data_IF_115581795506
#
_entry.id   IF_115581795506
#
_cell.length_a   1.000
_cell.length_b   1.000
_cell.length_c   1.000
_cell.angle_alpha   90.00
_cell.angle_beta   90.00
_cell.angle_gamma   90.00
#
_symmetry.space_group_name_H-M   'P 1'
#
loop_
_entity.id
_entity.type
_entity.pdbx_description
1 polymer ?
#
# COMPACT_ATOMS: atom_id res chain seq x y z
N UNK A 1 -25.07 37.42 -10.81
CA UNK A 1 -24.00 36.32 -11.60
C UNK A 1 -23.09 36.55 -10.62
N UNK A 2 -22.79 36.04 -9.29
CA UNK A 2 -22.01 36.15 -8.28
C UNK A 2 -20.68 34.81 -8.82
N UNK A 3 -19.70 35.31 -9.34
CA UNK A 3 -18.72 34.38 -9.92
C UNK A 3 -17.76 34.24 -8.26
N UNK A 4 -18.43 33.22 -7.65
CA UNK A 4 -17.48 32.20 -6.65
C UNK A 4 -16.43 32.15 -7.72
N UNK A 5 -15.15 32.75 -6.82
CA UNK A 5 -13.64 32.23 -7.34
C UNK A 5 -13.34 30.58 -7.31
N UNK A 6 -13.28 30.03 -8.57
CA UNK A 6 -13.02 28.84 -9.04
C UNK A 6 -11.81 28.42 -7.64
N UNK A 7 -12.36 27.33 -6.23
CA UNK A 7 -11.19 27.19 -5.71
C UNK A 7 -10.23 26.54 -5.82
N UNK A 8 -8.93 26.49 -5.83
CA UNK A 8 -8.05 26.33 -6.60
C UNK A 8 -8.10 25.25 -5.49
N UNK A 9 -7.91 23.97 -6.43
CA UNK A 9 -7.49 22.79 -5.97
C UNK A 9 -6.00 21.96 -5.89
N UNK A 10 -5.53 21.81 -4.73
CA UNK A 10 -4.34 21.89 -4.78
C UNK A 10 -4.12 20.20 -4.61
N UNK A 11 -2.96 19.83 -4.64
CA UNK A 11 -2.51 18.24 -4.66
C UNK A 11 -2.19 18.64 -3.07
N UNK A 12 -2.07 17.86 -2.20
CA UNK A 12 -1.60 17.27 -1.03
C UNK A 12 -0.48 16.23 -0.64
N UNK A 13 0.47 16.15 0.08
CA UNK A 13 1.68 15.36 0.07
C UNK A 13 1.17 14.08 1.32
N UNK A 14 -0.14 14.84 2.17
CA UNK A 14 -0.64 14.12 2.92
C UNK A 14 -1.46 12.82 2.65
N UNK A 15 -0.75 11.50 2.74
CA UNK A 15 -1.84 10.24 2.51
C UNK A 15 -1.80 9.38 3.92
N UNK A 16 -1.96 7.99 3.44
CA UNK A 16 -2.64 7.35 4.41
C UNK A 16 -2.69 5.73 4.52
N UNK A 17 -2.67 4.52 4.91
CA UNK A 17 -3.10 3.43 4.62
C UNK A 17 -4.27 3.11 5.94
N UNK A 18 -5.22 2.34 5.65
CA UNK A 18 -6.15 1.91 5.88
C UNK A 18 -5.31 0.76 6.89
N UNK A 19 -6.46 0.05 8.34
CA UNK A 19 -6.35 -0.47 8.77
C UNK A 19 -7.35 -1.26 9.38
N UNK A 20 -6.82 -2.06 10.54
CA UNK A 20 -8.48 -2.71 11.09
C UNK A 20 -9.49 -1.51 11.81
N UNK A 21 -10.31 -1.04 11.69
CA UNK A 21 -11.37 -0.38 12.30
C UNK A 21 -11.04 1.06 12.50
N UNK A 22 -9.95 1.08 11.15
CA UNK A 22 -8.78 2.17 11.62
C UNK A 22 -8.26 3.05 10.24
N UNK A 23 -7.71 4.13 10.43
CA UNK A 23 -7.09 4.93 9.35
C UNK A 23 -5.64 5.70 10.37
N UNK A 24 -4.38 5.24 9.50
CA UNK A 24 -3.09 6.02 9.42
C UNK A 24 -2.75 7.02 8.72
N UNK A 25 -3.13 8.33 9.11
CA UNK A 25 -2.89 9.33 8.25
C UNK A 25 -1.62 9.92 8.42
N UNK A 26 -0.75 10.26 7.64
CA UNK A 26 0.76 10.74 7.74
C UNK A 26 0.97 12.31 6.50
N UNK A 27 1.22 13.12 7.57
CA UNK A 27 1.26 14.69 6.58
C UNK A 27 2.93 15.17 7.16
N UNK A 28 3.31 16.04 6.44
CA UNK A 28 4.73 16.57 6.79
C UNK A 28 5.50 16.35 8.20
N UNK A 29 4.71 16.71 8.84
CA UNK A 29 5.31 17.18 10.75
C UNK A 29 4.33 15.71 11.37
N UNK A 30 3.36 15.52 11.37
CA UNK A 30 2.83 14.71 12.16
C UNK A 30 1.97 12.92 11.22
N UNK A 31 2.16 12.12 12.11
CA UNK A 31 1.59 10.68 11.80
C UNK A 31 0.32 10.61 12.88
N UNK A 32 -0.89 10.35 12.74
CA UNK A 32 -1.92 10.16 13.51
C UNK A 32 -2.47 8.88 12.79
N UNK A 33 -2.87 7.82 13.71
CA UNK A 33 -3.27 6.86 13.98
C UNK A 33 -5.52 6.85 14.51
N UNK A 34 -5.96 7.11 13.87
CA UNK A 34 -7.55 6.96 14.57
C UNK A 34 -7.93 5.48 14.29
N UNK A 35 -8.68 4.84 15.26
CA UNK A 35 -8.91 3.65 15.54
C UNK A 35 -10.35 3.05 16.14
N UNK A 36 -11.28 2.70 15.51
CA UNK A 36 -12.87 2.80 16.27
C UNK A 36 -12.88 1.37 16.74
N UNK A 37 -12.87 1.88 18.36
CA UNK A 37 -13.29 1.18 19.46
C UNK A 37 -14.68 0.15 19.85
N UNK A 38 -14.14 -1.05 20.20
CA UNK A 38 -15.62 -1.65 20.24
C UNK A 38 -17.09 -0.78 20.99
N UNK A 39 -16.65 0.22 21.85
CA UNK A 39 -17.89 1.15 22.50
C UNK A 39 -17.95 1.75 21.32
N UNK A 40 -17.44 1.74 20.09
CA UNK A 40 -18.11 3.12 19.09
C UNK A 40 -17.36 4.32 19.40
N UNK A 41 -16.42 4.39 20.19
CA UNK A 41 -15.30 5.68 21.12
C UNK A 41 -14.10 5.73 19.50
N UNK A 42 -13.59 6.98 19.07
CA UNK A 42 -12.89 6.52 18.14
C UNK A 42 -11.51 7.37 19.14
N UNK A 43 -10.27 6.35 19.08
CA UNK A 43 -8.89 6.33 19.40
C UNK A 43 -7.82 7.19 18.51
N UNK A 44 -7.19 8.33 18.77
CA UNK A 44 -6.33 9.10 17.79
C UNK A 44 -4.77 9.09 18.91
N UNK A 45 -4.45 8.14 17.86
CA UNK A 45 -2.54 8.04 18.49
C UNK A 45 -1.87 9.35 17.63
N UNK A 46 -0.93 10.43 17.98
CA UNK A 46 -0.09 11.27 17.10
C UNK A 46 1.37 10.97 17.63
N UNK A 47 1.99 11.00 16.38
CA UNK A 47 3.20 10.93 16.55
C UNK A 47 3.90 11.66 15.46
N UNK A 48 5.51 12.18 15.76
CA UNK A 48 6.05 13.08 14.60
C UNK A 48 6.54 12.29 13.60
N UNK A 49 6.40 12.56 12.18
CA UNK A 49 7.42 12.68 11.55
C UNK A 49 8.34 11.78 11.27
N UNK A 50 8.81 10.97 11.36
CA UNK A 50 10.65 10.70 11.17
C UNK A 50 11.29 11.66 10.20
N UNK A 51 12.33 12.24 10.07
CA UNK A 51 13.14 12.87 9.35
C UNK A 51 13.95 12.35 8.69
N UNK A 52 14.01 11.72 6.89
CA UNK A 52 15.15 11.30 6.33
C UNK A 52 15.81 11.58 6.29
N UNK A 53 16.92 10.77 6.36
CA UNK A 53 18.49 10.93 6.01
C UNK A 53 18.61 11.25 4.60
N UNK A 54 20.05 11.67 4.20
CA UNK A 54 20.30 12.28 3.05
C UNK A 54 19.95 10.59 1.80
N UNK A 55 19.85 9.60 1.92
CA UNK A 55 19.44 8.77 1.04
C UNK A 55 18.23 8.69 0.30
N UNK A 56 17.44 9.28 1.04
CA UNK A 56 15.73 9.87 0.48
C UNK A 56 15.71 11.06 -0.04
N UNK A 57 17.26 11.54 -0.44
CA UNK A 57 17.53 12.21 -1.58
C UNK A 57 17.86 11.54 -2.93
N UNK A 58 18.22 10.75 -2.86
CA UNK A 58 18.62 10.00 -4.17
C UNK A 58 17.89 9.22 -4.82
N UNK A 59 17.64 9.54 -6.05
CA UNK A 59 16.54 8.71 -7.24
C UNK A 59 16.71 7.43 -6.98
N UNK A 60 15.63 6.60 -7.07
CA UNK A 60 15.82 4.89 -7.27
C UNK A 60 16.07 4.32 -5.80
N UNK A 61 17.13 5.06 -5.21
CA UNK A 61 17.18 4.43 -3.63
C UNK A 61 16.17 4.48 -2.83
N UNK A 62 15.56 6.02 -3.31
CA UNK A 62 15.00 6.98 -2.11
C UNK A 62 13.48 6.00 -2.27
N UNK A 63 12.97 4.89 -3.65
CA UNK A 63 11.73 4.60 -3.67
C UNK A 63 12.09 3.28 -2.68
N UNK A 64 12.85 2.21 -2.75
CA UNK A 64 13.39 1.11 -2.12
C UNK A 64 13.55 1.29 -0.61
N UNK A 65 13.41 1.95 -0.06
CA UNK A 65 13.81 2.79 1.34
C UNK A 65 12.26 3.18 1.81
N UNK A 66 11.87 3.89 1.01
CA UNK A 66 9.84 4.61 1.34
C UNK A 66 9.15 3.47 1.81
N UNK A 67 9.48 2.42 0.43
CA UNK A 67 8.57 1.15 1.15
C UNK A 67 9.27 0.13 2.01
N UNK A 68 10.42 0.31 2.44
CA UNK A 68 10.36 -0.92 3.86
C UNK A 68 9.68 0.33 4.86
N UNK A 69 10.59 1.47 4.77
CA UNK A 69 9.47 2.23 6.12
C UNK A 69 8.29 2.05 6.05
N UNK A 70 7.70 2.47 4.72
CA UNK A 70 5.91 2.17 4.41
C UNK A 70 5.61 0.68 5.26
N UNK A 71 5.90 -0.48 4.64
CA UNK A 71 5.66 -1.73 5.30
C UNK A 71 5.94 -1.83 6.93
N UNK A 72 7.32 -1.28 7.65
CA UNK A 72 7.24 -1.32 8.87
C UNK A 72 6.23 -0.57 9.64
N UNK A 73 6.51 0.33 9.34
CA UNK A 73 5.05 1.52 9.76
C UNK A 73 3.88 1.04 9.66
N UNK A 74 3.55 0.74 8.84
CA UNK A 74 2.11 0.08 8.21
C UNK A 74 2.05 -0.92 9.06
N UNK A 75 3.12 -2.15 9.10
CA UNK A 75 2.60 -3.39 10.34
C UNK A 75 2.42 -2.85 11.83
N UNK A 76 3.47 -1.79 12.30
CA UNK A 76 3.28 -1.28 13.46
C UNK A 76 1.93 -0.64 14.02
N UNK A 77 0.79 -0.35 12.57
CA UNK A 77 -0.33 0.65 13.12
C UNK A 77 -0.89 -0.63 12.91
N UNK A 78 -1.08 -1.39 11.91
CA UNK A 78 -1.71 -2.45 11.43
C UNK A 78 -1.95 -3.01 13.12
N UNK A 79 -1.37 -3.85 13.76
CA UNK A 79 -1.41 -4.42 15.03
C UNK A 79 -1.74 -3.70 16.12
N UNK A 80 -1.57 -2.20 16.20
CA UNK A 80 -2.11 -0.91 17.17
C UNK A 80 -3.34 -1.35 17.26
N UNK A 81 -3.84 -0.95 15.85
CA UNK A 81 -5.35 -1.14 15.37
C UNK A 81 -6.15 -1.83 15.64
N UNK A 82 -5.52 -3.30 15.70
CA UNK A 82 -6.38 -4.62 16.01
C UNK A 82 -6.43 -4.68 17.49
N UNK A 83 -5.34 -4.48 18.06
CA UNK A 83 -5.42 -4.50 19.91
C UNK A 83 -6.25 -3.35 19.99
N UNK A 84 -6.49 -2.04 19.23
CA UNK A 84 -7.46 -1.02 20.08
C UNK A 84 -9.03 -1.30 19.59
N UNK A 85 -8.58 -2.08 18.67
CA UNK A 85 -10.17 -2.51 17.87
C UNK A 85 -10.96 -3.85 18.48
N UNK A 86 -9.91 -4.70 18.87
CA UNK A 86 -10.82 -6.05 19.75
C UNK A 86 -10.97 -5.34 21.07
N UNK A 87 -10.33 -4.52 21.65
CA UNK A 87 -10.08 -4.57 22.85
C UNK A 87 -9.66 -5.42 24.02
N UNK A 88 -10.63 -6.08 24.94
CA UNK A 88 -10.43 -6.76 25.84
C UNK A 88 -10.57 -8.11 25.44
N UNK A 89 -10.99 -8.29 23.84
CA UNK A 89 -11.58 -9.67 23.44
C UNK A 89 -9.73 -10.01 22.82
N UNK A 90 -8.98 -8.93 22.68
CA UNK A 90 -7.53 -9.26 22.01
C UNK A 90 -6.80 -10.36 22.92
N UNK A 91 -6.46 -9.73 24.17
CA UNK A 91 -6.23 -10.12 25.30
C UNK A 91 -6.53 -11.54 26.06
N UNK A 92 -8.07 -12.10 25.66
CA UNK A 92 -8.66 -13.19 25.48
C UNK A 92 -8.93 -14.34 24.35
N UNK A 93 -8.25 -13.95 23.05
CA UNK A 93 -7.93 -14.97 22.05
C UNK A 93 -6.59 -15.78 22.15
N UNK A 94 -5.79 -14.56 22.64
CA UNK A 94 -4.43 -14.75 22.58
C UNK A 94 -3.67 -15.98 23.68
N UNK A 95 -4.39 -17.38 23.61
CA UNK A 95 -3.90 -17.86 24.01
C UNK A 95 -2.63 -18.58 23.38
N UNK A 96 -1.22 -17.59 24.00
CA UNK A 96 0.12 -17.84 23.48
C UNK A 96 0.39 -18.94 22.75
N UNK A 97 0.49 -19.29 21.48
CA UNK A 97 1.06 -20.28 20.91
C UNK A 97 2.22 -21.03 21.57
N UNK A 98 2.58 -21.98 21.51
CA UNK A 98 3.89 -22.93 22.57
C UNK A 98 4.85 -22.05 21.65
N UNK A 99 4.88 -21.46 20.41
CA UNK A 99 5.79 -20.64 19.97
C UNK A 99 5.75 -19.18 19.85
N UNK A 100 5.11 -18.70 20.78
CA UNK A 100 5.47 -17.09 21.28
C UNK A 100 5.73 -17.64 22.61
N UNK A 101 5.09 -18.23 23.53
CA UNK A 101 5.35 -18.89 24.62
C UNK A 101 7.22 -18.94 24.80
N UNK A 102 7.89 -20.04 23.11
CA UNK A 102 9.43 -19.91 23.78
C UNK A 102 9.74 -19.09 23.39
N UNK A 103 9.28 -18.37 22.48
CA UNK A 103 9.94 -17.19 22.02
C UNK A 103 9.88 -15.78 23.05
N UNK A 104 9.02 -15.76 23.90
CA UNK A 104 8.93 -14.74 24.97
C UNK A 104 9.56 -15.00 26.05
N UNK A 105 9.67 -16.23 26.73
CA UNK A 105 10.81 -17.02 27.70
C UNK A 105 12.12 -16.62 27.30
N UNK A 106 12.59 -16.84 26.41
CA UNK A 106 13.98 -16.74 25.61
C UNK A 106 13.99 -15.09 25.13
N UNK A 107 13.78 -14.62 24.52
CA UNK A 107 13.92 -13.08 23.85
C UNK A 107 13.41 -11.73 24.47
N UNK A 108 12.47 -12.10 25.67
CA UNK A 108 12.01 -10.93 26.59
C UNK A 108 11.45 -9.51 26.02
N UNK A 109 11.67 -8.78 26.14
CA UNK A 109 11.05 -7.63 25.28
C UNK A 109 11.40 -7.66 23.91
N UNK A 110 12.48 -7.84 23.48
CA UNK A 110 12.29 -8.36 22.25
C UNK A 110 11.53 -9.01 21.35
N UNK A 111 10.89 -9.99 21.90
CA UNK A 111 10.12 -11.29 21.34
C UNK A 111 9.29 -10.67 19.99
N UNK A 112 8.46 -9.88 20.48
CA UNK A 112 7.51 -8.80 19.55
C UNK A 112 8.06 -8.79 18.36
N UNK A 113 9.33 -7.75 18.51
CA UNK A 113 10.15 -6.97 17.57
C UNK A 113 10.48 -8.43 16.39
N UNK A 114 10.99 -9.62 17.21
CA UNK A 114 11.69 -10.71 16.11
C UNK A 114 10.48 -11.33 15.42
N UNK A 115 8.86 -11.59 16.38
CA UNK A 115 8.20 -12.26 15.39
C UNK A 115 7.83 -11.24 14.77
N UNK A 116 7.26 -10.07 14.29
CA UNK A 116 7.28 -9.09 13.43
C UNK A 116 7.92 -9.06 12.58
N UNK A 117 9.49 -9.25 12.67
CA UNK A 117 10.15 -9.11 11.53
C UNK A 117 10.11 -10.48 10.85
N UNK A 118 9.84 -11.72 11.71
CA UNK A 118 9.37 -13.15 10.91
C UNK A 118 8.52 -12.96 10.31
N UNK A 119 7.71 -12.52 10.24
CA UNK A 119 5.90 -12.54 9.63
C UNK A 119 6.66 -11.63 8.65
N UNK A 120 6.75 -10.41 8.81
CA UNK A 120 7.28 -9.49 7.51
C UNK A 120 8.38 -10.23 6.67
N UNK A 121 8.91 -11.06 7.02
CA UNK A 121 10.26 -11.82 6.41
C UNK A 121 9.39 -13.28 5.36
N UNK A 122 8.59 -13.61 5.88
CA UNK A 122 7.87 -15.23 5.70
C UNK A 122 7.06 -14.21 4.35
N UNK A 123 6.39 -12.72 5.12
CA UNK A 123 5.16 -12.25 3.71
C UNK A 123 5.89 -12.29 2.52
N UNK A 124 6.83 -11.58 2.92
CA UNK A 124 7.91 -11.27 1.96
C UNK A 124 8.40 -12.15 0.83
N UNK A 125 8.80 -13.82 1.65
CA UNK A 125 8.78 -14.60 0.77
C UNK A 125 8.06 -15.57 0.33
N UNK A 126 6.60 -15.50 0.55
CA UNK A 126 5.74 -15.26 -0.18
C UNK A 126 5.40 -15.10 -1.27
N UNK A 127 5.81 -13.43 -1.33
CA UNK A 127 5.07 -12.47 -2.20
C UNK A 127 6.09 -12.56 -3.63
N UNK A 128 7.46 -13.07 -2.74
CA UNK A 128 8.45 -13.30 -4.20
C UNK A 128 8.18 -14.24 -4.58
N UNK A 129 7.61 -15.82 -3.86
CA UNK A 129 7.51 -17.09 -4.21
C UNK A 129 6.30 -16.95 -5.73
N UNK A 130 5.15 -16.24 -5.34
CA UNK A 130 3.59 -16.07 -5.55
C UNK A 130 4.15 -15.23 -6.89
N UNK A 131 4.77 -14.21 -6.84
CA UNK A 131 4.60 -13.30 -7.94
C UNK A 131 5.95 -13.46 -9.13
N UNK A 132 6.83 -13.90 -8.50
CA UNK A 132 8.20 -13.80 -9.08
C UNK A 132 8.75 -15.14 -9.56
N UNK A 133 8.80 -16.50 -8.52
CA UNK A 133 9.11 -17.50 -8.76
C UNK A 133 8.34 -18.43 -9.85
N UNK A 134 6.94 -18.40 -9.09
CA UNK A 134 5.42 -19.25 -9.40
C UNK A 134 5.46 -19.06 -11.15
N UNK A 135 5.16 -17.86 -11.44
CA UNK A 135 5.54 -17.18 -13.13
C UNK A 135 6.37 -17.73 -14.16
N UNK A 136 7.74 -18.10 -13.29
CA UNK A 136 9.01 -18.40 -14.36
C UNK A 136 9.08 -19.79 -14.21
N UNK A 137 8.69 -20.67 -13.24
CA UNK A 137 8.90 -21.81 -12.88
C UNK A 137 7.65 -22.49 -13.97
N UNK A 138 6.61 -21.94 -13.85
CA UNK A 138 5.46 -22.60 -14.85
C UNK A 138 5.70 -22.29 -16.30
N UNK A 139 6.47 -21.28 -16.86
CA UNK A 139 6.93 -21.08 -18.02
C UNK A 139 8.20 -21.67 -18.36
N UNK A 140 9.20 -21.93 -17.78
CA UNK A 140 10.19 -23.20 -17.69
C UNK A 140 9.90 -24.27 -17.36
N UNK A 141 9.13 -24.81 -17.34
CA UNK A 141 8.31 -26.32 -16.78
C UNK A 141 7.20 -26.45 -18.44
N UNK A 142 6.56 -25.65 -18.79
CA UNK A 142 6.19 -25.86 -20.06
C UNK A 142 6.92 -25.56 -21.33
N UNK A 143 8.21 -24.87 -21.28
CA UNK A 143 8.70 -25.30 -22.42
C UNK A 143 9.40 -26.41 -22.51
N UNK A 144 9.42 -27.03 -21.46
CA UNK A 144 10.00 -28.39 -22.13
C UNK A 144 9.58 -29.36 -21.93
N UNK A 145 7.74 -29.10 -22.15
CA UNK A 145 6.91 -29.85 -22.90
C UNK A 145 6.97 -29.51 -24.57
N UNK A 146 6.56 -28.01 -24.13
CA UNK A 146 5.85 -27.18 -25.22
C UNK A 146 7.07 -26.57 -25.94
N UNK A 147 8.33 -26.56 -26.79
CA UNK A 147 9.39 -25.88 -27.28
C UNK A 147 8.62 -24.20 -27.90
N UNK A 148 8.91 -23.36 -26.73
CA UNK A 148 8.50 -21.91 -26.91
C UNK A 148 9.75 -21.00 -27.05
N UNK A 149 9.27 -20.12 -28.30
CA UNK A 149 10.18 -19.21 -28.42
C UNK A 149 10.58 -18.04 -27.24
N UNK A 150 11.76 -17.30 -27.61
CA UNK A 150 11.89 -16.06 -26.64
C UNK A 150 10.74 -15.31 -25.98
N UNK A 151 10.52 -15.16 -26.91
CA UNK A 151 9.16 -14.07 -26.81
C UNK A 151 7.59 -14.17 -26.29
N UNK A 152 7.01 -15.63 -26.75
CA UNK A 152 6.20 -16.37 -26.23
C UNK A 152 6.65 -16.84 -24.77
N UNK A 153 7.55 -16.79 -24.30
CA UNK A 153 7.93 -16.88 -22.75
C UNK A 153 7.94 -15.51 -22.20
N UNK A 154 8.32 -14.45 -22.43
CA UNK A 154 8.37 -13.44 -22.32
C UNK A 154 6.53 -12.93 -22.02
N UNK A 155 6.09 -12.96 -22.75
CA UNK A 155 4.96 -13.04 -23.15
C UNK A 155 3.79 -13.61 -22.26
N UNK A 156 3.97 -15.08 -22.17
CA UNK A 156 3.63 -16.01 -21.25
C UNK A 156 3.43 -15.58 -19.50
N UNK A 157 5.32 -15.43 -19.14
CA UNK A 157 5.40 -14.72 -18.05
C UNK A 157 4.34 -13.60 -17.09
N UNK A 158 4.48 -12.50 -18.40
CA UNK A 158 3.81 -11.42 -17.92
C UNK A 158 2.17 -11.92 -17.73
N UNK A 159 1.55 -12.64 -18.74
CA UNK A 159 0.09 -12.28 -18.34
C UNK A 159 0.02 -13.31 -17.15
N UNK A 160 0.95 -14.54 -16.65
CA UNK A 160 0.46 -15.55 -15.61
C UNK A 160 0.91 -14.13 -14.19
N UNK A 161 1.86 -13.57 -14.55
CA UNK A 161 2.31 -12.81 -13.65
C UNK A 161 1.25 -11.81 -13.26
N UNK A 162 0.67 -11.29 -14.29
CA UNK A 162 -0.72 -10.33 -13.96
C UNK A 162 -1.72 -11.30 -13.48
N UNK A 163 -2.56 -12.33 -14.26
CA UNK A 163 -3.23 -12.98 -13.78
C UNK A 163 -3.55 -13.62 -12.39
N UNK A 164 -2.30 -14.14 -11.47
CA UNK A 164 -1.87 -14.44 -10.50
C UNK A 164 -2.07 -12.92 -9.08
N UNK A 165 -1.57 -12.03 -10.22
CA UNK A 165 -1.55 -10.72 -9.13
C UNK A 165 -3.31 -10.57 -9.34
N UNK A 166 -4.04 -10.44 -10.21
CA UNK A 166 -5.55 -10.01 -10.12
C UNK A 166 -6.08 -11.26 -9.24
N UNK A 167 -5.95 -12.34 -9.08
CA UNK A 167 -6.63 -13.41 -8.56
C UNK A 167 -6.16 -13.14 -6.98
N UNK A 168 -5.19 -13.01 -6.92
CA UNK A 168 -4.71 -12.85 -5.70
C UNK A 168 -5.91 -12.08 -4.99
N UNK A 169 -5.34 -10.76 -5.53
CA UNK A 169 -6.62 -9.08 -4.83
C UNK A 169 -8.13 -9.50 -5.13
N UNK A 170 -8.27 -10.53 -6.37
CA UNK A 170 -9.99 -10.76 -6.22
C UNK A 170 -10.40 -11.53 -5.04
N UNK A 171 -8.98 -12.71 -4.61
CA UNK A 171 -9.83 -13.83 -3.69
C UNK A 171 -9.53 -12.88 -2.37
N UNK A 172 -8.47 -12.12 -1.87
CA UNK A 172 -8.25 -11.23 -0.63
C UNK A 172 -9.74 -10.38 -0.60
N UNK A 173 -10.05 -10.11 -1.76
CA UNK A 173 -11.00 -8.85 -1.35
C UNK A 173 -12.47 -9.11 -0.89
N UNK A 174 -12.38 -10.81 -1.12
CA UNK A 174 -13.39 -11.05 -0.93
C UNK A 174 -13.85 -11.55 0.73
N UNK A 175 -12.69 -11.78 1.17
CA UNK A 175 -12.19 -12.23 3.18
C UNK A 175 -13.20 -10.63 3.49
N UNK A 176 -14.11 -11.18 4.57
CA UNK A 176 -14.46 -10.09 5.72
C UNK A 176 -13.71 -8.78 6.04
N UNK A 177 -12.59 -9.25 6.78
CA UNK A 177 -12.17 -8.55 7.61
C UNK A 177 -10.80 -7.78 6.49
N UNK A 178 -10.79 -8.47 5.26
CA UNK A 178 -9.81 -7.42 4.21
C UNK A 178 -10.83 -6.51 3.47
N UNK A 179 -12.50 -6.68 3.34
CA UNK A 179 -13.26 -6.42 3.07
C UNK A 179 -13.45 -4.76 3.55
N UNK A 180 -13.43 -4.90 4.98
CA UNK A 180 -13.75 -4.03 5.42
C UNK A 180 -12.30 -2.47 5.61
N UNK A 181 -11.33 -3.79 5.58
CA UNK A 181 -10.04 -2.78 5.64
C UNK A 181 -9.88 -1.49 4.41
N UNK A 182 -10.73 -2.38 3.00
CA UNK A 182 -10.57 -1.91 1.93
C UNK A 182 -12.32 -0.77 1.75
N UNK A 183 -12.69 -0.98 3.09
CA UNK A 183 -13.99 0.09 2.99
C UNK A 183 -13.25 1.56 3.52
N UNK A 184 -12.80 1.58 4.32
CA UNK A 184 -11.60 1.91 5.21
C UNK A 184 -10.77 3.01 4.14
N UNK A 185 -9.99 2.13 3.28
CA UNK A 185 -9.37 2.96 2.33
C UNK A 185 -9.99 3.87 1.23
N UNK A 186 -11.47 3.40 1.25
CA UNK A 186 -12.46 4.68 0.45
C UNK A 186 -12.43 5.23 1.37
N UNK A 187 -12.75 5.36 2.53
CA UNK A 187 -12.83 6.72 3.48
C UNK A 187 -11.58 7.40 3.30
N UNK A 188 -10.57 6.75 3.34
CA UNK A 188 -8.75 7.57 3.15
C UNK A 188 -9.34 8.18 2.22
N UNK A 189 -9.55 7.67 0.87
CA UNK A 189 -9.41 8.11 -0.39
C UNK A 189 -9.93 9.30 -0.73
N UNK A 190 -11.73 9.50 -0.08
CA UNK A 190 -12.54 10.52 -0.48
C UNK A 190 -12.20 11.40 0.47
N UNK A 191 -11.82 11.42 1.95
CA UNK A 191 -11.36 12.28 3.02
C UNK A 191 -10.44 13.30 2.48
N UNK A 192 -9.14 12.85 1.69
CA UNK A 192 -8.15 13.60 1.10
C UNK A 192 -8.87 13.98 -0.25
N UNK A 193 -9.52 13.45 -1.14
CA UNK A 193 -10.19 14.08 -2.08
C UNK A 193 -11.11 15.27 -1.62
N UNK A 194 -11.59 15.32 -0.57
CA UNK A 194 -12.03 16.22 -0.15
C UNK A 194 -11.50 17.44 0.32
N UNK A 195 -10.40 17.24 0.89
CA UNK A 195 -9.35 17.75 1.73
C UNK A 195 -9.27 19.24 0.19
N UNK A 196 -8.42 18.48 -0.82
CA UNK A 196 -8.33 18.85 -2.02
C UNK A 196 -8.70 19.71 -2.68
N UNK A 197 -10.30 19.62 -2.87
CA UNK A 197 -11.51 20.45 -3.16
C UNK A 197 -11.02 21.52 -2.21
N UNK A 198 -11.12 21.77 -1.13
CA UNK A 198 -10.65 22.72 -0.32
C UNK A 198 -12.63 22.90 0.52
N UNK A 199 -12.83 21.73 0.42
CA UNK A 199 -13.98 21.81 1.18
C UNK A 199 -14.46 21.38 2.56
N UNK A 200 -14.76 21.89 3.03
CA UNK A 200 -15.11 21.40 5.06
C UNK A 200 -15.34 20.00 5.27
N UNK A 201 -14.48 19.43 6.13
CA UNK A 201 -14.43 18.12 6.33
C UNK A 201 -15.03 17.68 7.12
N UNK A 202 -16.23 17.19 6.34
CA UNK A 202 -17.78 16.94 7.44
C UNK A 202 -18.03 15.57 6.77
N UNK A 203 -18.91 14.54 7.10
CA UNK A 203 -19.11 13.15 6.25
C UNK A 203 -20.30 13.34 5.49
N UNK A 204 -20.95 14.69 5.78
CA UNK A 204 -21.87 14.96 4.47
C UNK A 204 -20.90 15.34 3.15
N UNK A 205 -19.95 15.92 3.34
CA UNK A 205 -19.26 16.89 2.18
C UNK A 205 -18.53 15.69 1.83
N UNK A 206 -17.32 14.74 2.51
CA UNK A 206 -16.29 13.58 2.14
C UNK A 206 -17.03 12.53 1.63
N UNK A 207 -18.54 12.36 1.91
CA UNK A 207 -19.51 11.36 1.13
C UNK A 207 -19.54 11.69 -0.48
N UNK A 208 -19.43 13.30 -0.88
CA UNK A 208 -19.52 13.25 -2.55
C UNK A 208 -18.69 12.73 -3.03
N UNK A 209 -17.39 12.55 -2.93
CA UNK A 209 -15.97 12.39 -3.43
C UNK A 209 -16.00 11.26 -4.07
N UNK A 210 -15.13 11.28 -4.85
CA UNK A 210 -15.05 9.44 -5.09
C UNK A 210 -14.13 8.90 -4.39
N UNK A 211 -13.86 7.87 -4.45
CA UNK A 211 -13.11 6.79 -3.56
C UNK A 211 -11.92 6.19 -4.90
N UNK A 212 -11.75 6.58 -5.70
CA UNK A 212 -10.47 6.56 -6.34
C UNK A 212 -9.86 7.33 -6.34
N UNK A 213 -8.48 7.62 -5.89
CA UNK A 213 -7.27 8.18 -6.11
C UNK A 213 -6.08 7.40 -6.47
N UNK A 214 -5.53 8.64 -7.71
CA UNK A 214 -4.43 8.24 -8.55
C UNK A 214 -3.07 8.35 -7.97
N UNK A 215 -2.81 8.52 -6.68
CA UNK A 215 -1.89 8.41 -5.74
C UNK A 215 -1.95 7.24 -4.93
N UNK A 216 -2.71 6.28 -4.88
CA UNK A 216 -2.48 5.36 -3.94
C UNK A 216 -1.36 4.22 -4.03
N UNK A 217 -1.12 3.41 -3.09
CA UNK A 217 0.27 2.84 -2.53
C UNK A 217 -0.44 1.45 -3.62
N UNK A 218 -1.99 1.22 -3.91
CA UNK A 218 -2.28 0.50 -4.93
C UNK A 218 -1.75 0.47 -6.24
N UNK A 219 -1.75 1.70 -6.76
CA UNK A 219 -1.15 2.03 -7.89
C UNK A 219 0.27 2.00 -7.81
N UNK A 220 1.15 1.83 -6.72
CA UNK A 220 2.34 1.22 -6.66
C UNK A 220 2.77 -0.20 -6.91
N UNK A 221 1.94 -1.05 -6.79
CA UNK A 221 1.90 -2.59 -6.81
C UNK A 221 1.60 -2.66 -7.90
N UNK A 222 0.52 -1.51 -8.74
CA UNK A 222 0.45 -2.47 -10.50
C UNK A 222 1.73 -2.01 -10.96
N UNK A 223 2.15 -0.81 -10.77
CA UNK A 223 3.59 -0.04 -11.49
C UNK A 223 4.60 -1.31 -11.48
N UNK A 224 5.17 -1.88 -9.91
CA UNK A 224 5.87 -2.61 -10.07
C UNK A 224 5.80 -4.07 -10.68
N UNK A 225 4.25 -4.56 -11.25
CA UNK A 225 4.20 -5.60 -11.92
C UNK A 225 4.33 -5.27 -12.85
N UNK A 226 4.10 -4.00 -13.55
CA UNK A 226 4.70 -3.69 -15.26
C UNK A 226 5.95 -3.25 -15.34
N UNK A 227 6.34 -2.69 -14.69
CA UNK A 227 8.29 -2.04 -14.63
C UNK A 227 9.06 -3.52 -14.69
N UNK A 228 8.74 -4.66 -13.45
CA UNK A 228 8.99 -5.71 -13.61
C UNK A 228 9.07 -6.70 -15.00
N UNK A 229 7.77 -6.31 -15.86
CA UNK A 229 7.51 -7.07 -17.11
C UNK A 229 8.87 -6.76 -18.16
N UNK A 230 8.72 -5.23 -17.90
CA UNK A 230 9.44 -4.51 -19.12
C UNK A 230 11.07 -5.38 -18.88
N UNK A 231 11.41 -4.46 -17.33
CA UNK A 231 13.30 -4.93 -17.13
C UNK A 231 13.02 -6.29 -16.80
N UNK A 232 12.39 -7.26 -16.69
CA UNK A 232 12.84 -8.56 -16.82
C UNK A 232 12.34 -9.25 -18.08
N UNK A 233 12.11 -8.66 -19.38
CA UNK A 233 11.97 -9.07 -20.89
C UNK A 233 13.53 -9.47 -21.32
N UNK A 234 14.46 -8.27 -20.70
CA UNK A 234 15.73 -8.86 -21.38
C UNK A 234 16.72 -9.24 -20.78
N UNK A 235 16.38 -10.24 -19.80
CA UNK A 235 16.72 -11.09 -18.90
C UNK A 235 17.11 -12.88 -19.86
N UNK A 236 18.34 -13.42 -19.94
CA UNK A 236 17.99 -14.66 -20.45
C UNK A 236 17.35 -15.60 -19.96
N UNK A 237 17.12 -17.03 -20.60
CA UNK A 237 16.28 -17.76 -20.39
C UNK A 237 17.28 -18.73 -20.31
N UNK A 238 18.43 -19.01 -20.33
CA UNK A 238 19.41 -19.75 -20.42
C UNK A 238 19.00 -21.12 -19.14
N UNK A 239 18.91 -20.61 -17.98
CA UNK A 239 18.46 -21.72 -16.84
C UNK A 239 17.48 -21.09 -16.25
N UNK A 240 16.54 -21.46 -15.74
CA UNK A 240 15.28 -21.29 -14.88
C UNK A 240 15.45 -20.49 -13.52
N UNK A 241 16.76 -20.95 -13.11
CA UNK A 241 17.19 -20.71 -11.33
C UNK A 241 18.29 -19.56 -11.67
N UNK A 242 19.19 -19.38 -12.84
CA UNK A 242 19.69 -18.05 -12.69
C UNK A 242 18.99 -17.03 -12.86
N UNK A 243 17.80 -16.93 -13.78
CA UNK A 243 16.95 -15.96 -13.96
C UNK A 243 16.31 -15.86 -12.65
N UNK A 244 15.78 -16.50 -12.28
CA UNK A 244 14.88 -15.96 -10.63
C UNK A 244 16.29 -15.40 -10.11
N UNK A 245 16.91 -15.61 -10.16
CA UNK A 245 18.38 -14.99 -9.34
C UNK A 245 18.35 -13.33 -9.83
N UNK A 246 18.69 -13.78 -10.94
CA UNK A 246 18.51 -12.09 -11.87
C UNK A 246 17.42 -10.98 -12.08
N UNK A 247 16.26 -11.54 -11.09
CA UNK A 247 15.31 -11.24 -10.72
C UNK A 247 15.30 -10.26 -9.24
N UNK A 248 15.55 -11.21 -8.68
CA UNK A 248 15.77 -10.81 -7.34
C UNK A 248 16.88 -9.66 -6.90
N UNK A 249 17.80 -9.66 -7.78
CA UNK A 249 18.47 -8.72 -8.08
C UNK A 249 18.19 -7.23 -8.57
N UNK A 250 17.25 -7.27 -9.84
CA UNK A 250 16.74 -6.53 -10.36
C UNK A 250 15.28 -5.66 -9.34
N UNK A 251 14.86 -6.74 -8.57
CA UNK A 251 14.16 -5.87 -7.42
C UNK A 251 14.13 -4.56 -7.14
N UNK A 252 15.29 -4.50 -6.20
CA UNK A 252 15.29 -3.03 -5.78
C UNK A 252 15.18 -1.96 -6.90
N UNK A 253 15.82 -2.09 -8.10
CA UNK A 253 15.97 -1.30 -9.11
C UNK A 253 14.19 -1.06 -9.64
N UNK A 254 13.25 -2.00 -9.85
CA UNK A 254 12.08 -2.37 -9.86
C UNK A 254 11.58 -1.46 -9.24
N UNK A 255 11.55 -1.66 -7.65
CA UNK A 255 10.82 -0.99 -6.41
C UNK A 255 11.49 0.78 -6.82
N UNK A 256 12.43 1.20 -7.14
CA UNK A 256 12.84 2.31 -7.18
C UNK A 256 12.12 2.91 -8.57
N UNK A 257 12.27 2.75 -10.24
CA UNK A 257 11.78 2.98 -10.97
C UNK A 257 10.35 3.12 -10.70
N UNK A 258 9.78 2.09 -10.27
CA UNK A 258 7.85 2.60 -10.15
C UNK A 258 7.94 3.38 -8.99
N UNK A 259 8.45 3.55 -7.87
CA UNK A 259 8.24 4.89 -7.16
C UNK A 259 8.73 5.95 -7.93
N UNK A 260 9.39 6.40 -8.62
CA UNK A 260 9.72 7.78 -9.55
C UNK A 260 9.05 7.73 -10.20
N UNK A 261 7.94 6.40 -11.37
CA UNK A 261 6.88 7.07 -12.33
C UNK A 261 5.71 6.93 -11.45
N UNK A 262 5.14 6.65 -10.22
CA UNK A 262 4.63 7.18 -9.21
C UNK A 262 4.35 8.58 -8.92
N UNK A 263 5.64 9.02 -8.23
CA UNK A 263 5.82 10.43 -7.96
C UNK A 263 5.81 11.47 -9.18
N UNK A 264 6.13 10.83 -10.28
CA UNK A 264 5.89 11.96 -11.93
C UNK A 264 4.37 11.62 -12.10
N UNK A 265 3.88 10.62 -11.87
CA UNK A 265 2.04 10.71 -12.18
C UNK A 265 1.17 11.28 -11.11
N UNK A 266 1.45 11.82 -10.01
CA UNK A 266 1.01 12.79 -8.87
C UNK A 266 1.69 14.01 -9.12
N UNK A 267 3.05 14.44 -9.87
CA UNK A 267 2.88 15.52 -9.87
C UNK A 267 2.37 16.25 -11.30
N UNK A 268 2.54 15.51 -12.40
CA UNK A 268 1.95 15.82 -13.78
C UNK A 268 0.58 15.22 -14.06
N UNK A 269 -0.23 16.39 -15.29
CA UNK A 269 -0.85 15.71 -15.37
C UNK A 269 -1.21 15.91 -16.96
N UNK A 270 -0.33 15.15 -17.84
CA UNK A 270 -0.58 14.50 -19.24
C UNK A 270 -0.93 13.70 -19.62
N UNK A 271 -0.90 13.25 -20.50
CA UNK A 271 -1.80 12.11 -21.67
C UNK A 271 -0.64 10.73 -20.85
N UNK A 272 0.30 10.98 -20.95
CA UNK A 272 1.36 9.76 -20.66
C UNK A 272 1.29 9.41 -19.21
N UNK A 273 1.19 10.47 -18.17
CA UNK A 273 0.97 10.03 -17.01
C UNK A 273 -1.03 9.61 -16.81
N UNK A 274 -2.03 10.28 -17.56
CA UNK A 274 -3.12 9.61 -17.15
C UNK A 274 -3.43 7.97 -18.08
N UNK A 275 -2.42 7.51 -18.93
CA UNK A 275 -2.28 6.54 -19.41
C UNK A 275 -1.77 5.33 -18.09
N UNK A 276 -0.40 5.94 -17.67
CA UNK A 276 0.06 5.35 -16.94
C UNK A 276 -0.69 4.82 -15.52
N UNK A 277 -1.27 6.01 -14.92
CA UNK A 277 -2.23 5.62 -14.12
C UNK A 277 -3.74 4.96 -13.58
N UNK A 278 -3.96 4.71 -15.23
CA UNK A 278 -5.21 3.76 -15.61
C UNK A 278 -5.14 2.37 -15.30
N UNK A 279 -4.15 1.24 -15.22
CA UNK A 279 -4.24 0.49 -14.69
C UNK A 279 -4.36 0.11 -13.19
N UNK A 280 -3.50 1.32 -12.27
CA UNK A 280 -3.57 1.34 -10.93
C UNK A 280 -5.56 1.41 -10.64
N UNK A 281 -5.50 3.16 -11.46
CA UNK A 281 -7.33 2.88 -11.14
C UNK A 281 -8.24 1.87 -11.23
N UNK A 282 -8.11 1.26 -12.00
CA UNK A 282 -8.66 -0.48 -12.30
C UNK A 282 -8.36 -1.08 -11.32
N UNK A 283 -7.42 -1.62 -10.61
CA UNK A 283 -6.86 -2.28 -9.28
C UNK A 283 -7.94 -1.66 -8.22
N UNK A 284 -7.76 -0.97 -7.81
CA UNK A 284 -8.72 -0.09 -7.02
C UNK A 284 -9.87 -0.31 -7.01
N UNK A 285 -10.64 -0.80 -8.06
CA UNK A 285 -11.76 -1.38 -7.91
C UNK A 285 -11.93 -3.29 -7.26
N UNK A 286 -10.99 -3.48 -7.10
CA UNK A 286 -10.80 -5.11 -6.25
C UNK A 286 -9.99 -4.04 -4.49
N UNK A 287 -9.55 -2.85 -4.37
CA UNK A 287 -8.91 -3.15 -3.11
C UNK A 287 -9.12 -1.23 -2.64
N UNK A 288 -10.58 -1.03 -3.01
CA UNK A 288 -11.01 -0.08 -2.86
C UNK A 288 -12.75 -0.02 -2.81
N UNK A 289 -13.56 -0.13 -1.57
CA UNK A 289 -15.06 -0.32 -1.49
C UNK A 289 -15.68 1.16 -1.20
N UNK A 290 -16.96 1.40 -1.12
CA UNK A 290 -16.93 2.35 -0.75
C UNK A 290 -17.64 2.01 1.08
N UNK A 291 -17.27 3.61 1.46
CA UNK A 291 -17.17 3.40 3.41
C UNK A 291 -18.47 3.75 3.72
N UNK A 292 -18.95 3.31 4.48
CA UNK A 292 -20.03 4.07 5.83
C UNK A 292 -19.94 5.21 6.44
N UNK A 293 -20.43 5.85 6.64
CA UNK A 293 -20.49 7.13 7.37
C UNK A 293 -19.50 7.10 9.06
N UNK A 294 -19.67 5.66 9.53
CA UNK A 294 -19.13 5.57 10.91
C UNK A 294 -17.25 5.97 9.95
N UNK A 295 -16.73 4.88 8.90
CA UNK A 295 -15.73 5.15 8.54
C UNK A 295 -15.12 6.46 7.97
N UNK A 296 -15.97 7.20 7.61
CA UNK A 296 -15.37 8.67 7.52
C UNK A 296 -14.72 9.58 8.44
N UNK A 297 -16.02 9.05 9.77
CA UNK A 297 -15.59 10.12 10.78
C UNK A 297 -14.32 9.67 11.22
N UNK A 298 -14.06 7.97 11.05
CA UNK A 298 -12.61 7.92 11.37
C UNK A 298 -11.31 8.29 10.63
N UNK A 299 -12.01 8.60 9.29
CA UNK A 299 -10.73 9.33 8.18
C UNK A 299 -9.98 11.07 8.37
N UNK A 300 -11.78 11.25 8.67
CA UNK A 300 -11.42 12.89 9.65
C UNK A 300 -10.79 12.82 10.86
N UNK A 301 -11.29 12.25 11.47
CA UNK A 301 -10.05 11.90 13.02
C UNK A 301 -8.97 11.66 12.36
N UNK A 302 -8.60 11.02 11.73
CA UNK A 302 -7.05 10.29 11.12
C UNK A 302 -6.23 11.56 10.40
N UNK A 303 -7.29 12.84 9.51
CA UNK A 303 -6.53 13.11 8.93
C UNK A 303 -6.54 14.57 9.48
N UNK A 304 -7.38 15.16 10.01
CA UNK A 304 -7.46 16.44 11.23
C UNK A 304 -5.95 17.17 11.61
N UNK A 305 -5.56 15.99 12.42
CA UNK A 305 -4.25 16.47 13.08
C UNK A 305 -2.92 16.31 12.40
N UNK A 306 -3.25 15.93 10.99
CA UNK A 306 -1.74 15.78 10.22
C UNK A 306 -1.55 16.93 8.85
N UNK A 307 -2.83 17.46 9.19
CA UNK A 307 -2.75 18.72 8.25
C UNK A 307 -1.82 19.77 8.21
N UNK A 308 -1.32 20.35 7.21
CA UNK A 308 -0.47 21.16 7.53
C UNK A 308 -1.01 22.61 7.62
N UNK A 309 -0.28 23.52 9.04
CA UNK A 309 -0.95 24.75 8.99
C UNK A 309 -1.17 25.84 7.97
N UNK A 310 0.13 25.94 6.89
CA UNK A 310 -0.05 26.73 5.69
C UNK A 310 -0.40 25.22 4.88
N UNK A 311 -1.14 25.13 3.77
CA UNK A 311 -1.09 24.51 2.62
C UNK A 311 -0.05 24.07 1.86
N UNK A 312 0.66 25.44 1.57
CA UNK A 312 1.72 25.51 0.97
C UNK A 312 2.83 24.19 1.49
N UNK A 313 3.11 23.77 2.65
CA UNK A 313 4.29 22.61 3.25
C UNK A 313 3.79 21.58 2.90
N UNK A 314 2.12 21.38 2.81
CA UNK A 314 1.59 20.12 2.32
C UNK A 314 1.57 19.90 1.19
N UNK A 315 2.18 20.61 0.02
CA UNK A 315 1.83 20.49 -1.13
C UNK A 315 2.67 18.95 -1.80
N UNK A 316 2.07 18.65 -2.61
CA UNK A 316 2.93 17.04 -3.35
C UNK A 316 4.20 17.50 -4.24
#
# INVERSE_FOLDING_TARGET
MNHEPKKECFKTSVGGQALMEGIMMRGPEHICCAVRKPDGTIETKIEDTPKHGIWAKIPLVRGAISMIESLITGYRYMMYSAQVSMGDEYDAEEEESAFEKWVGDHLGKKAEDIMLAAAAVIGGLFAILLFTVLPTVLVGGLNHLVPLNRWAKVVLEAVLKVAIFLTYMAAISRMKEIHRVFEYHGAEHKTIACYEAGDPLTVENVRKYTRFHPRCGTSFLILVVIVSVFLYSVLPWSSTSLRVVFKLLLLPLVMGISYELLKWCGRSDNIATRIIRQPGLWVQRLTVFEPDDSMIEVAIAAVTPVLPEDPEDGKW
#
